data_IF_764260242279
#
_entry.id   IF_764260242279
#
_cell.length_a   1.000
_cell.length_b   1.000
_cell.length_c   1.000
_cell.angle_alpha   90.00
_cell.angle_beta   90.00
_cell.angle_gamma   90.00
#
_symmetry.space_group_name_H-M   'P 1'
#
loop_
_entity.id
_entity.type
_entity.pdbx_description
1 polymer ?
#
# COMPACT_ATOMS: atom_id res chain seq x y z
N UNK A 1 20.59 14.70 0.08
CA UNK A 1 19.90 13.84 0.83
C UNK A 1 18.61 13.56 0.45
N UNK A 2 17.44 12.44 0.20
CA UNK A 2 16.25 12.37 0.20
C UNK A 2 15.75 12.72 1.34
N UNK A 3 14.77 13.80 1.68
CA UNK A 3 13.92 13.64 2.94
C UNK A 3 12.98 12.97 2.46
N UNK A 4 12.47 12.40 4.26
CA UNK A 4 11.52 11.83 4.26
C UNK A 4 10.06 12.72 4.43
N UNK A 5 9.19 12.25 3.91
CA UNK A 5 7.63 13.15 3.59
C UNK A 5 6.92 12.01 5.12
N UNK A 6 7.14 12.80 5.95
CA UNK A 6 6.29 12.84 6.94
C UNK A 6 5.16 12.70 7.59
N UNK A 7 4.00 12.08 7.34
CA UNK A 7 2.43 12.02 7.63
C UNK A 7 2.23 12.32 8.76
N UNK A 8 2.59 11.17 9.87
CA UNK A 8 2.82 11.04 10.89
C UNK A 8 3.46 10.35 11.95
N UNK A 9 3.70 11.47 13.21
CA UNK A 9 4.70 10.99 13.96
C UNK A 9 4.03 11.16 15.46
N UNK A 10 4.47 10.20 16.41
CA UNK A 10 4.29 10.09 17.76
C UNK A 10 5.23 9.36 18.48
N UNK A 11 4.91 8.75 19.59
CA UNK A 11 5.90 7.68 20.59
C UNK A 11 5.79 6.46 20.23
N UNK A 12 4.96 6.06 19.37
CA UNK A 12 4.53 4.48 18.79
C UNK A 12 4.89 4.40 17.28
N UNK A 13 4.33 5.08 16.54
CA UNK A 13 4.40 5.86 14.88
C UNK A 13 5.29 6.43 14.62
N UNK A 14 5.62 5.93 13.31
CA UNK A 14 6.29 6.99 11.82
C UNK A 14 5.65 6.36 10.90
N UNK A 15 4.70 7.69 10.32
CA UNK A 15 4.07 7.15 8.97
C UNK A 15 4.71 8.02 7.77
N UNK A 16 5.17 7.41 6.86
CA UNK A 16 5.57 8.19 5.99
C UNK A 16 4.59 7.98 4.05
N UNK A 17 4.94 9.00 3.52
CA UNK A 17 5.29 8.87 1.96
C UNK A 17 5.96 8.36 1.22
N UNK A 18 5.87 7.38 1.04
CA UNK A 18 6.98 6.50 0.28
C UNK A 18 7.33 7.14 -0.94
N UNK A 19 8.16 7.20 -1.65
CA UNK A 19 8.45 7.57 -2.99
C UNK A 19 8.68 6.49 -3.89
N UNK A 20 8.33 6.55 -5.16
CA UNK A 20 8.74 4.86 -5.82
C UNK A 20 10.17 5.07 -6.24
N UNK A 21 10.58 4.12 -6.57
CA UNK A 21 12.13 4.10 -6.48
C UNK A 21 12.92 3.64 -5.25
N UNK A 22 12.39 3.23 -4.20
CA UNK A 22 13.21 3.28 -2.76
C UNK A 22 12.48 1.84 -2.44
N UNK A 23 13.33 0.81 -1.87
CA UNK A 23 12.68 -0.31 -1.53
C UNK A 23 12.65 0.34 0.23
N UNK A 24 11.43 -0.68 0.63
CA UNK A 24 11.09 -0.62 2.17
C UNK A 24 12.49 -1.34 2.94
N UNK A 25 12.67 -2.62 2.58
CA UNK A 25 14.10 -2.86 3.36
C UNK A 25 14.94 -3.69 2.32
N UNK A 26 16.00 -4.27 2.92
CA UNK A 26 16.42 -5.57 2.17
C UNK A 26 17.43 -5.16 0.68
N UNK A 27 17.95 -3.88 0.57
CA UNK A 27 18.67 -3.24 -0.63
C UNK A 27 20.31 -4.03 -0.76
N UNK A 28 20.41 -4.59 -2.05
CA UNK A 28 21.66 -5.08 -2.45
C UNK A 28 22.24 -3.67 -2.31
N UNK A 29 22.10 -2.58 -2.44
CA UNK A 29 22.86 -1.24 -2.62
C UNK A 29 22.07 -0.10 -2.39
N UNK A 30 22.64 0.51 -1.77
CA UNK A 30 21.90 1.87 -1.65
C UNK A 30 21.19 1.95 -0.60
N UNK A 31 20.06 3.37 0.01
CA UNK A 31 19.34 3.40 0.66
C UNK A 31 18.16 2.86 0.95
N UNK A 32 17.63 2.23 2.21
CA UNK A 32 15.72 1.84 2.21
C UNK A 32 15.70 2.93 2.71
N UNK A 33 14.04 2.79 2.62
CA UNK A 33 13.24 3.47 3.44
C UNK A 33 13.18 3.21 5.10
N UNK A 34 13.58 2.18 5.30
CA UNK A 34 14.23 1.47 6.42
C UNK A 34 15.07 2.51 6.81
N UNK A 35 16.42 2.00 6.37
CA UNK A 35 17.73 3.08 6.90
C UNK A 35 17.74 4.47 7.00
N UNK A 36 16.53 5.73 6.24
CA UNK A 36 16.62 6.89 5.84
C UNK A 36 15.72 7.26 7.32
N UNK A 37 14.73 6.12 7.53
CA UNK A 37 14.00 6.68 8.81
C UNK A 37 14.35 6.46 10.25
N UNK A 38 15.77 5.12 9.89
CA UNK A 38 15.94 5.05 11.31
C UNK A 38 17.07 6.42 11.55
N UNK A 39 17.84 6.85 10.48
CA UNK A 39 18.79 8.13 10.52
C UNK A 39 18.03 9.08 11.25
N UNK A 40 16.77 9.34 10.46
CA UNK A 40 16.00 10.27 10.66
C UNK A 40 15.54 10.59 12.45
N UNK A 41 15.23 9.21 12.94
CA UNK A 41 14.69 9.12 14.37
C UNK A 41 16.02 9.33 14.88
N UNK A 42 17.54 9.20 14.50
CA UNK A 42 18.49 9.36 15.79
C UNK A 42 19.29 10.58 15.21
N UNK A 43 18.86 11.10 14.35
CA UNK A 43 19.50 12.89 14.21
C UNK A 43 18.24 13.79 14.70
N UNK A 44 17.08 13.46 14.96
CA UNK A 44 15.75 14.10 15.57
C UNK A 44 15.75 14.18 16.85
N UNK A 45 16.18 13.16 17.57
CA UNK A 45 15.73 13.02 18.90
C UNK A 45 17.19 12.70 19.33
N UNK A 46 18.34 12.74 19.06
CA UNK A 46 19.86 12.65 19.20
C UNK A 46 19.97 11.40 19.84
N UNK A 47 19.55 10.17 19.38
CA UNK A 47 19.63 9.00 20.31
C UNK A 47 20.97 8.42 19.69
N UNK A 48 21.80 8.06 21.00
CA UNK A 48 23.20 7.02 21.26
C UNK A 48 22.63 5.51 20.61
N UNK A 49 23.36 5.28 20.13
CA UNK A 49 23.28 3.74 19.50
C UNK A 49 22.29 3.51 19.04
N UNK A 50 21.73 2.11 19.06
CA UNK A 50 20.82 2.03 18.26
C UNK A 50 19.41 2.30 18.09
N UNK A 51 18.64 2.65 17.02
CA UNK A 51 16.92 3.04 16.92
C UNK A 51 16.47 1.67 16.57
N UNK A 52 15.67 1.48 17.33
CA UNK A 52 14.52 0.39 17.02
C UNK A 52 13.10 0.99 16.50
N UNK A 53 12.98 0.47 14.73
CA UNK A 53 12.08 0.61 14.29
C UNK A 53 11.53 -0.78 13.42
N UNK A 54 10.33 -0.72 14.16
CA UNK A 54 9.55 -2.28 13.71
C UNK A 54 8.63 -2.29 12.49
N UNK A 55 9.05 -3.22 11.25
CA UNK A 55 8.51 -3.10 9.72
C UNK A 55 6.97 -4.08 10.43
N UNK A 56 6.15 -3.33 9.76
CA UNK A 56 4.98 -4.03 10.35
C UNK A 56 4.08 -4.58 8.82
N UNK A 57 4.79 -3.67 7.74
CA UNK A 57 3.85 -3.36 6.77
C UNK A 57 5.62 -3.62 5.58
N UNK A 58 4.64 -3.85 4.28
CA UNK A 58 6.63 -3.11 3.56
C UNK A 58 5.41 -2.47 1.99
N UNK A 59 6.06 -1.77 0.89
CA UNK A 59 5.64 -1.65 -0.66
C UNK A 59 6.25 -2.03 -1.14
N UNK A 60 6.54 -2.70 -2.38
CA UNK A 60 7.33 -2.59 -3.21
C UNK A 60 8.29 -1.87 -3.57
N UNK A 61 9.40 -1.56 -4.22
CA UNK A 61 10.44 0.00 -4.25
C UNK A 61 9.69 0.64 -5.30
N UNK A 62 8.92 0.14 -6.71
CA UNK A 62 8.53 0.71 -7.15
C UNK A 62 7.16 1.69 -6.82
N UNK A 63 6.31 0.53 -5.79
CA UNK A 63 5.28 1.37 -5.61
C UNK A 63 4.94 2.53 -4.39
N UNK A 64 4.96 3.82 -4.71
CA UNK A 64 4.46 4.83 -3.78
C UNK A 64 3.26 4.98 -2.65
N UNK A 65 3.36 5.78 -1.65
CA UNK A 65 2.67 6.23 -0.75
C UNK A 65 2.43 5.39 1.01
N UNK A 66 1.64 5.66 1.30
CA UNK A 66 1.66 5.65 2.45
C UNK A 66 2.18 4.18 2.93
N UNK A 67 2.89 4.27 3.94
CA UNK A 67 3.42 3.31 4.76
C UNK A 67 3.92 3.31 6.23
N UNK A 68 3.45 2.47 7.28
CA UNK A 68 3.55 2.78 8.96
C UNK A 68 5.17 2.08 9.11
N UNK A 69 5.79 2.93 10.01
CA UNK A 69 6.70 1.95 11.17
C UNK A 69 6.28 2.43 12.61
N UNK A 70 6.81 0.93 13.49
CA UNK A 70 6.49 0.88 14.67
C UNK A 70 7.68 1.11 14.98
N UNK A 71 7.89 2.13 16.20
CA UNK A 71 8.67 3.25 16.94
C UNK A 71 8.90 2.26 18.04
N UNK A 72 8.07 1.47 18.77
CA UNK A 72 8.42 0.73 20.50
C UNK A 72 8.26 -1.05 19.43
N UNK A 73 8.96 -2.37 20.36
CA UNK A 73 8.29 -3.58 20.06
C UNK A 73 6.99 -3.68 20.38
N UNK A 74 6.37 -3.23 21.62
CA UNK A 74 5.19 -2.91 21.46
C UNK A 74 3.90 -2.93 20.48
N UNK A 75 4.41 -1.84 20.45
CA UNK A 75 3.41 -0.66 18.88
C UNK A 75 3.78 -1.97 18.08
N UNK A 76 4.84 -2.49 17.47
CA UNK A 76 5.13 -3.40 16.67
C UNK A 76 4.19 -4.53 17.09
N UNK A 77 4.41 -5.16 18.12
CA UNK A 77 3.22 -6.06 18.28
C UNK A 77 2.01 -6.55 18.30
N UNK A 78 1.43 -5.08 18.45
CA UNK A 78 0.23 -5.02 18.28
C UNK A 78 -0.11 -4.29 16.80
N UNK A 79 0.30 -4.29 15.91
CA UNK A 79 0.41 -3.69 14.37
C UNK A 79 0.51 -5.13 14.00
N UNK A 80 1.64 -6.06 14.01
CA UNK A 80 1.78 -7.11 13.16
C UNK A 80 0.08 -8.14 13.01
N UNK A 81 -0.64 -8.06 13.41
CA UNK A 81 -1.69 -8.57 13.27
C UNK A 81 -2.94 -7.57 12.32
N UNK A 82 -2.65 -6.54 12.73
CA UNK A 82 -3.98 -5.86 11.92
C UNK A 82 -3.10 -5.72 10.34
N UNK A 83 -2.39 -5.74 10.03
CA UNK A 83 -1.53 -6.21 8.85
C UNK A 83 -1.96 -7.41 8.13
N UNK A 84 -2.27 -8.61 9.05
CA UNK A 84 -2.90 -10.01 8.66
C UNK A 84 -1.81 -10.65 8.23
N UNK A 85 -0.48 -10.40 9.06
CA UNK A 85 0.23 -11.54 8.67
C UNK A 85 0.01 -13.15 8.85
N UNK A 86 0.66 -13.93 8.02
CA UNK A 86 0.02 -15.25 8.31
C UNK A 86 -0.12 -15.81 9.66
N UNK A 87 -0.88 -16.92 9.49
CA UNK A 87 -1.21 -17.17 10.60
C UNK A 87 -1.58 -16.33 12.51
N UNK A 88 -1.33 -15.22 12.59
CA UNK A 88 -2.04 -14.99 13.74
C UNK A 88 -3.31 -14.56 13.86
N UNK A 89 -3.93 -14.98 14.93
CA UNK A 89 -5.04 -15.13 15.55
C UNK A 89 -4.87 -13.33 15.47
N UNK A 90 -6.25 -12.94 14.82
CA UNK A 90 -6.68 -11.29 15.14
C UNK A 90 -7.22 -11.05 17.13
N UNK A 91 -6.58 -10.38 17.67
CA UNK A 91 -7.08 -9.50 18.66
C UNK A 91 -8.41 -9.33 18.37
N UNK A 92 -9.18 -9.59 19.21
CA UNK A 92 -10.69 -8.70 18.81
C UNK A 92 -10.93 -6.85 19.35
N UNK A 93 -9.71 -6.48 19.88
CA UNK A 93 -9.47 -5.17 20.11
C UNK A 93 -8.29 -4.31 18.55
N UNK A 94 -8.36 -5.30 18.14
CA UNK A 94 -7.42 -4.40 16.66
C UNK A 94 -8.04 -5.03 15.53
N UNK A 95 -8.72 -4.87 14.78
CA UNK A 95 -9.37 -5.00 13.76
C UNK A 95 -8.58 -5.17 12.66
N UNK A 96 -8.57 -5.45 11.30
CA UNK A 96 -7.42 -5.70 9.65
C UNK A 96 -7.25 -4.16 9.55
N UNK A 97 -6.26 -3.70 9.53
CA UNK A 97 -6.03 -2.47 8.79
C UNK A 97 -6.49 -2.61 7.58
N UNK A 98 -7.48 -1.47 7.28
CA UNK A 98 -7.63 -1.48 5.79
C UNK A 98 -7.13 -0.56 5.32
N UNK A 99 -6.35 -1.06 3.88
CA UNK A 99 -5.37 -1.00 2.81
C UNK A 99 -6.09 -0.28 1.28
N UNK A 100 -6.26 1.00 1.10
CA UNK A 100 -6.69 1.46 -0.26
C UNK A 100 -4.93 2.24 -1.28
N UNK A 101 -5.48 1.29 -2.33
CA UNK A 101 -4.71 1.87 -3.69
C UNK A 101 -5.34 2.30 -4.53
N UNK A 102 -4.39 3.37 -5.39
CA UNK A 102 -4.73 3.99 -6.54
C UNK A 102 -4.17 3.21 -7.71
N UNK A 103 -4.77 2.29 -8.56
CA UNK A 103 -3.80 1.75 -9.87
C UNK A 103 -4.26 2.30 -11.33
N UNK A 104 -2.74 2.48 -12.30
CA UNK A 104 -3.42 2.78 -13.66
C UNK A 104 -3.15 1.11 -14.62
N UNK A 105 -4.44 0.73 -14.67
CA UNK A 105 -3.85 -0.45 -15.50
C UNK A 105 -4.08 -0.33 -17.00
N UNK A 106 -3.73 -1.18 -17.88
CA UNK A 106 -3.79 -1.63 -19.14
C UNK A 106 -5.31 -2.00 -19.51
N UNK A 107 -5.98 -1.42 -20.54
CA UNK A 107 -6.95 -1.77 -21.53
C UNK A 107 -8.52 -1.07 -20.41
N UNK A 108 -9.70 -1.19 -20.87
CA UNK A 108 -10.54 -1.15 -20.12
C UNK A 108 -11.14 -2.66 -19.50
N UNK A 109 -11.38 -1.81 -18.40
CA UNK A 109 -11.52 -3.33 -16.99
C UNK A 109 -13.39 -3.29 -17.31
N UNK A 110 -13.73 -4.57 -17.29
CA UNK A 110 -15.26 -5.17 -16.37
C UNK A 110 -15.27 -5.97 -15.48
N UNK A 111 -16.43 -6.35 -15.32
CA UNK A 111 -17.04 -5.00 -14.46
C UNK A 111 -16.66 -4.38 -13.47
N UNK A 112 -17.36 -2.84 -13.27
CA UNK A 112 -16.72 -1.46 -13.16
C UNK A 112 -16.35 -2.08 -11.42
N UNK A 113 -16.75 -2.51 -10.58
CA UNK A 113 -16.67 -3.34 -9.53
C UNK A 113 -16.91 -4.99 -9.35
N UNK A 114 -16.07 -5.44 -8.34
CA UNK A 114 -15.69 -6.61 -8.43
C UNK A 114 -14.98 -6.84 -7.16
N UNK A 115 -14.94 -8.34 -6.94
CA UNK A 115 -14.21 -8.86 -5.88
C UNK A 115 -13.14 -10.16 -5.68
N UNK A 116 -12.25 -10.50 -6.06
CA UNK A 116 -11.24 -11.45 -6.59
C UNK A 116 -10.30 -12.43 -5.42
N UNK A 117 -10.63 -13.58 -5.54
CA UNK A 117 -10.51 -14.48 -4.45
C UNK A 117 -9.63 -15.73 -5.51
N UNK A 118 -8.20 -15.33 -5.44
CA UNK A 118 -7.03 -15.78 -6.31
C UNK A 118 -6.82 -16.93 -4.57
N UNK A 119 -5.42 -17.60 -5.67
CA UNK A 119 -4.26 -18.02 -4.99
C UNK A 119 -2.79 -17.89 -5.58
N UNK A 120 -1.59 -17.13 -5.39
CA UNK A 120 -0.83 -16.58 -5.79
C UNK A 120 0.50 -18.23 -4.97
N UNK A 121 1.63 -17.69 -5.78
CA UNK A 121 2.80 -18.79 -5.44
C UNK A 121 3.55 -18.02 -5.75
N UNK A 122 5.02 -18.31 -5.37
CA UNK A 122 6.23 -17.75 -6.07
C UNK A 122 6.97 -18.98 -6.82
N UNK A 123 6.98 -17.81 -7.74
CA UNK A 123 7.64 -18.92 -8.90
C UNK A 123 9.38 -18.18 -8.88
N UNK A 124 9.95 -19.18 -8.47
CA UNK A 124 11.35 -18.77 -8.39
C UNK A 124 12.17 -18.62 -9.33
N UNK A 125 11.77 -19.73 -10.72
CA UNK A 125 12.62 -19.68 -12.03
C UNK A 125 12.72 -18.01 -12.65
N UNK A 126 11.21 -17.72 -12.45
CA UNK A 126 10.75 -16.27 -12.68
C UNK A 126 10.58 -15.20 -12.25
N UNK A 127 11.28 -15.61 -10.65
CA UNK A 127 11.70 -14.90 -9.57
C UNK A 127 10.48 -13.37 -9.83
N UNK A 128 9.05 -14.14 -10.32
CA UNK A 128 7.74 -13.53 -9.70
C UNK A 128 6.87 -14.27 -8.98
N UNK A 129 5.45 -13.89 -8.34
CA UNK A 129 4.56 -14.30 -8.12
C UNK A 129 3.70 -14.83 -9.62
N UNK A 130 3.20 -15.70 -9.28
CA UNK A 130 1.67 -15.95 -10.10
C UNK A 130 0.52 -16.69 -9.53
N UNK A 131 -0.74 -16.75 -10.00
CA UNK A 131 -1.56 -16.78 -9.92
C UNK A 131 -1.55 -18.22 -10.09
N UNK A 132 -2.31 -19.58 -9.24
CA UNK A 132 -2.30 -20.39 -9.15
C UNK A 132 -3.87 -21.20 -8.87
N UNK A 133 -3.71 -22.17 -9.12
CA UNK A 133 -5.19 -23.21 -8.30
C UNK A 133 -4.88 -22.79 -6.61
N UNK A 134 -5.83 -23.56 -5.92
CA UNK A 134 -5.78 -23.28 -4.58
C UNK A 134 -5.20 -24.48 -3.76
N UNK A 135 -5.08 -25.46 -4.42
CA UNK A 135 -4.81 -26.82 -3.98
C UNK A 135 -3.29 -26.72 -4.48
N UNK A 136 -2.46 -25.99 -5.28
CA UNK A 136 -1.40 -26.11 -5.22
C UNK A 136 -0.67 -25.88 -4.45
N UNK A 137 0.50 -26.45 -4.38
CA UNK A 137 1.67 -26.86 -3.20
C UNK A 137 1.87 -25.09 -3.25
N UNK A 138 2.36 -24.60 -1.58
CA UNK A 138 2.90 -23.27 -1.38
C UNK A 138 1.75 -22.11 -1.61
N UNK A 139 0.17 -22.57 -2.53
CA UNK A 139 -0.84 -21.80 -2.99
C UNK A 139 -1.02 -21.07 -1.17
N UNK A 140 -0.59 -19.17 -2.03
CA UNK A 140 -1.52 -18.37 -0.64
C UNK A 140 -2.56 -17.71 -0.80
N UNK A 141 -3.88 -17.87 -0.50
CA UNK A 141 -4.97 -16.67 -0.53
C UNK A 141 -4.87 -15.45 -0.78
N UNK A 142 -5.20 -14.94 -1.75
CA UNK A 142 -5.26 -13.48 -2.22
C UNK A 142 -6.16 -13.19 -2.52
N UNK A 143 -6.65 -12.00 -1.87
CA UNK A 143 -7.93 -11.33 -1.94
C UNK A 143 -8.06 -9.86 -2.36
N UNK A 144 -8.60 -9.28 -2.95
CA UNK A 144 -8.64 -8.06 -3.30
C UNK A 144 -10.19 -7.68 -3.49
N UNK A 145 -10.73 -6.22 -3.38
CA UNK A 145 -11.48 -5.79 -4.76
C UNK A 145 -11.21 -4.79 -4.97
N UNK A 146 -11.63 -4.13 -6.51
CA UNK A 146 -11.65 -3.25 -6.95
C UNK A 146 -13.14 -2.44 -7.12
N UNK A 147 -12.93 -0.96 -7.57
CA UNK A 147 -14.07 -0.19 -7.97
C UNK A 147 -13.23 0.69 -9.13
N UNK A 148 -13.82 0.69 -9.85
CA UNK A 148 -13.32 1.55 -11.41
C UNK A 148 -14.17 2.74 -11.22
N UNK A 149 -12.78 3.93 -11.26
CA UNK A 149 -12.96 5.31 -11.01
C UNK A 149 -13.50 6.18 -12.18
N UNK A 150 -12.64 5.02 -13.68
CA UNK A 150 -12.86 5.84 -15.13
C UNK A 150 -11.67 5.39 -15.56
N UNK A 151 -12.04 5.25 -16.96
CA UNK A 151 -10.88 5.39 -18.22
C UNK A 151 -10.52 6.30 -18.56
N UNK A 152 -9.13 6.93 -19.07
CA UNK A 152 -8.29 7.60 -19.88
C UNK A 152 -7.27 7.23 -20.27
N UNK A 153 -7.05 7.65 -21.40
CA UNK A 153 -5.74 7.38 -22.36
C UNK A 153 -5.52 6.03 -22.38
N UNK A 154 -6.48 5.52 -22.52
CA UNK A 154 -6.42 3.72 -22.98
C UNK A 154 -5.60 2.78 -21.55
N UNK A 155 -6.28 3.76 -20.29
CA UNK A 155 -6.18 2.67 -19.16
C UNK A 155 -7.35 3.02 -18.41
N UNK A 156 -7.43 1.69 -17.20
CA UNK A 156 -8.63 2.12 -16.65
C UNK A 156 -8.10 2.57 -15.28
N UNK A 157 -8.49 3.73 -14.54
CA UNK A 157 -8.07 3.84 -13.36
C UNK A 157 -9.09 3.08 -12.14
N UNK A 158 -8.19 2.62 -10.83
CA UNK A 158 -9.09 1.77 -9.83
C UNK A 158 -8.52 1.99 -8.77
N UNK A 159 -10.01 2.25 -8.03
CA UNK A 159 -9.16 2.01 -6.45
C UNK A 159 -9.34 0.51 -5.68
N UNK A 160 -8.07 0.14 -5.30
CA UNK A 160 -8.02 -1.17 -5.13
C UNK A 160 -8.38 -1.21 -3.17
N UNK A 161 -8.78 -2.17 -2.99
CA UNK A 161 -9.27 -2.64 -1.58
C UNK A 161 -8.15 -3.92 -1.25
N UNK A 162 -7.42 -4.37 -0.65
CA UNK A 162 -6.88 -5.09 -0.27
C UNK A 162 -6.82 -6.05 1.10
N UNK A 163 -7.43 -7.51 0.79
CA UNK A 163 -7.87 -7.57 2.10
C UNK A 163 -6.59 -8.87 2.82
N UNK A 164 -6.50 -9.21 1.89
CA UNK A 164 -4.93 -9.63 1.89
C UNK A 164 -3.74 -9.24 1.57
N UNK A 165 -2.47 -9.10 1.90
CA UNK A 165 -1.05 -8.64 1.97
C UNK A 165 0.12 -9.43 1.13
N UNK A 166 -0.17 -10.05 -0.18
CA UNK A 166 0.91 -11.40 -0.58
C UNK A 166 1.92 -10.42 -1.13
N UNK A 167 3.22 -10.62 -1.52
CA UNK A 167 3.80 -10.02 -2.74
C UNK A 167 2.61 -9.93 -3.82
N UNK A 168 3.81 -8.76 -4.55
CA UNK A 168 3.12 -8.12 -5.64
C UNK A 168 1.77 -8.57 -5.69
N UNK A 169 0.99 -8.66 -5.03
CA UNK A 169 -0.89 -8.93 -4.99
C UNK A 169 -1.49 -8.22 -6.04
N UNK A 170 -2.15 -7.01 -6.07
CA UNK A 170 -2.51 -6.33 -6.78
C UNK A 170 -1.94 -6.44 -8.46
N UNK A 171 -0.71 -6.57 -8.42
CA UNK A 171 0.31 -6.36 -9.69
C UNK A 171 0.03 -8.18 -10.55
N UNK A 172 -0.23 -8.61 -9.75
CA UNK A 172 0.03 -10.36 -10.18
C UNK A 172 -1.21 -10.53 -10.75
N UNK A 173 -2.45 -10.35 -9.89
CA UNK A 173 -3.94 -10.27 -9.96
C UNK A 173 -4.66 -9.84 -11.08
N UNK A 174 -3.85 -8.58 -11.48
CA UNK A 174 -4.69 -7.76 -12.51
C UNK A 174 -3.59 -8.23 -13.96
N UNK A 175 -2.41 -8.53 -13.86
CA UNK A 175 -2.08 -9.05 -14.99
C UNK A 175 -2.12 -10.00 -15.75
N UNK A 176 -2.47 -11.53 -14.75
CA UNK A 176 -2.78 -12.87 -14.91
C UNK A 176 -4.41 -12.52 -15.61
N UNK A 177 -5.27 -11.35 -15.24
CA UNK A 177 -6.39 -10.59 -16.10
C UNK A 177 -6.03 -10.54 -17.56
N UNK A 178 -5.06 -9.81 -18.23
CA UNK A 178 -4.42 -9.29 -19.22
C UNK A 178 -4.93 -7.68 -19.13
N UNK A 179 -4.70 -7.17 -18.07
CA UNK A 179 -4.74 -5.97 -17.19
C UNK A 179 -3.33 -5.41 -16.27
N UNK A 180 -2.12 -5.66 -16.94
CA UNK A 180 -1.13 -5.47 -16.29
C UNK A 180 -1.03 -4.14 -15.53
N UNK A 181 -1.04 -3.70 -14.82
CA UNK A 181 -0.52 -2.27 -14.26
C UNK A 181 0.40 -1.24 -15.04
N UNK A 182 0.25 -0.06 -15.37
CA UNK A 182 1.41 1.05 -15.99
C UNK A 182 3.01 0.82 -15.64
N UNK A 183 3.57 0.36 -16.52
CA UNK A 183 4.93 0.81 -16.20
C UNK A 183 5.20 -0.67 -15.67
N UNK A 184 4.82 -1.99 -15.13
CA UNK A 184 5.06 -2.95 -14.94
C UNK A 184 5.30 -3.91 -15.51
N UNK A 185 6.50 -3.96 -16.23
CA UNK A 185 7.48 -4.96 -17.15
C UNK A 185 7.35 -6.12 -16.44
N UNK A 186 7.54 -6.01 -15.14
CA UNK A 186 8.10 -7.44 -14.58
C UNK A 186 6.52 -8.35 -14.94
N UNK A 187 5.57 -7.82 -15.00
CA UNK A 187 4.13 -8.68 -14.83
C UNK A 187 3.44 -8.01 -16.53
N UNK A 188 4.46 -8.01 -17.50
CA UNK A 188 3.59 -8.00 -18.97
C UNK A 188 3.44 -6.24 -19.46
N UNK A 189 3.59 -5.16 -18.66
CA UNK A 189 3.12 -4.07 -19.08
C UNK A 189 4.09 -3.90 -20.26
N UNK A 190 3.33 -3.54 -21.36
CA UNK A 190 4.16 -2.75 -22.41
C UNK A 190 4.16 -1.43 -22.84
N UNK A 191 3.22 -0.78 -21.67
CA UNK A 191 2.81 1.03 -21.57
C UNK A 191 3.88 0.98 -20.38
N UNK A 192 4.87 2.20 -20.21
CA UNK A 192 5.63 3.07 -19.50
C UNK A 192 4.55 4.09 -18.88
N UNK A 193 4.93 4.16 -17.24
CA UNK A 193 4.83 5.17 -16.12
C UNK A 193 5.76 5.99 -15.94
N UNK A 194 5.43 7.15 -15.61
CA UNK A 194 6.58 8.14 -15.22
C UNK A 194 7.41 8.01 -14.57
N UNK A 195 7.07 6.78 -13.35
CA UNK A 195 8.09 7.09 -12.40
C UNK A 195 8.10 5.07 -11.38
N UNK A 196 8.44 4.49 -12.52
CA UNK A 196 8.30 2.53 -11.80
C UNK A 196 7.21 2.29 -12.23
N UNK A 197 5.89 1.75 -11.19
CA UNK A 197 5.10 1.37 -11.31
C UNK A 197 3.55 1.86 -11.07
N UNK A 198 2.63 2.36 -11.82
CA UNK A 198 1.31 3.16 -11.70
C UNK A 198 0.61 2.24 -10.51
N UNK A 199 1.24 2.17 -9.44
CA UNK A 199 0.40 2.11 -8.54
C UNK A 199 1.27 2.64 -6.92
N UNK A 200 -0.29 3.24 -5.96
CA UNK A 200 -0.12 3.78 -5.22
C UNK A 200 -0.35 3.83 -3.50
N UNK A 201 0.33 3.40 -2.47
CA UNK A 201 -0.83 3.21 -1.44
C UNK A 201 -1.44 4.80 -0.84
N UNK A 202 -2.47 4.67 -1.18
CA UNK A 202 -3.20 5.56 -1.38
C UNK A 202 -3.83 6.35 0.50
N UNK A 203 -4.67 5.01 0.90
CA UNK A 203 -5.09 5.44 1.98
C UNK A 203 -4.92 4.09 2.84
N UNK A 204 -4.29 4.30 4.26
CA UNK A 204 -4.08 3.43 5.50
C UNK A 204 -5.25 3.91 6.27
N UNK A 205 -5.65 3.29 6.64
CA UNK A 205 -7.05 3.24 8.47
C UNK A 205 -6.82 2.34 9.06
N UNK A 206 -6.25 2.20 10.40
CA UNK A 206 -5.88 1.00 11.40
C UNK A 206 -6.06 1.45 12.65
N UNK A 207 -6.21 0.80 13.64
CA UNK A 207 -6.02 1.28 15.13
C UNK A 207 -4.89 1.59 15.78
N UNK A 208 -4.49 2.81 16.14
CA UNK A 208 -3.78 2.92 16.73
C UNK A 208 -3.52 1.65 17.85
N UNK A 209 -1.83 1.39 18.33
CA UNK A 209 -1.71 0.64 19.14
C UNK A 209 -1.65 1.00 20.52
N UNK A 210 -1.51 2.12 20.67
CA UNK A 210 -1.59 2.39 22.22
C UNK A 210 -2.70 3.48 22.84
N UNK A 211 -3.56 4.07 21.84
CA UNK A 211 -4.79 4.79 21.81
C UNK A 211 -5.91 3.93 21.93
N UNK A 212 -5.87 2.93 20.70
CA UNK A 212 -6.98 2.10 21.07
C UNK A 212 -8.08 2.73 20.00
N UNK A 213 -7.82 3.90 19.45
CA UNK A 213 -8.40 4.40 18.20
C UNK A 213 -8.44 4.58 17.13
N UNK A 214 -9.40 3.95 16.11
CA UNK A 214 -8.96 4.51 14.83
C UNK A 214 -8.29 5.65 14.22
N UNK A 215 -7.07 5.20 13.38
CA UNK A 215 -6.62 6.87 12.89
C UNK A 215 -6.68 6.16 11.34
N UNK A 216 -6.86 7.25 10.59
CA UNK A 216 -6.64 7.07 9.04
C UNK A 216 -5.45 8.33 8.52
N UNK A 217 -4.45 7.52 7.89
CA UNK A 217 -3.74 8.44 6.90
C UNK A 217 -3.59 8.19 5.30
N UNK A 218 -3.32 9.33 4.76
CA UNK A 218 -3.72 9.44 3.26
C UNK A 218 -2.27 10.37 2.75
N UNK A 219 -1.84 9.83 1.69
CA UNK A 219 -0.84 10.20 0.93
C UNK A 219 -1.47 10.43 -0.10
N UNK A 220 -1.29 11.57 -0.82
CA UNK A 220 -1.73 12.31 -1.95
C UNK A 220 -0.60 11.82 -3.33
N UNK A 221 -1.50 11.10 -4.27
CA UNK A 221 -1.16 10.83 -5.54
C UNK A 221 -0.16 11.88 -5.69
N UNK A 222 1.25 11.57 -6.29
CA UNK A 222 2.33 12.26 -6.91
C UNK A 222 1.88 13.21 -8.20
N UNK A 223 2.79 14.18 -8.58
CA UNK A 223 1.99 14.79 -9.61
C UNK A 223 2.15 14.25 -10.80
N UNK A 224 2.86 13.20 -11.21
CA UNK A 224 2.84 12.39 -12.33
C UNK A 224 1.29 11.77 -12.31
N UNK A 225 0.86 11.36 -11.67
CA UNK A 225 -0.70 10.90 -11.59
C UNK A 225 -1.86 11.91 -12.49
N UNK A 226 -1.42 13.19 -11.98
CA UNK A 226 -2.06 14.16 -12.39
C UNK A 226 -2.95 14.32 -13.85
N UNK A 227 -1.83 13.87 -14.29
CA UNK A 227 -2.60 13.34 -16.14
C UNK A 227 -3.25 12.59 -15.85
N UNK A 228 -3.70 11.63 -15.42
CA UNK A 228 -4.48 10.31 -15.10
C UNK A 228 -6.03 11.23 -14.43
N UNK A 229 -5.40 11.25 -13.26
CA UNK A 229 -6.96 11.80 -12.47
C UNK A 229 -7.95 13.18 -12.92
N UNK A 230 -6.68 14.45 -13.21
CA UNK A 230 -7.48 15.47 -13.96
C UNK A 230 -9.06 15.17 -15.03
N UNK A 231 -8.00 14.44 -15.84
CA UNK A 231 -9.35 13.90 -16.86
C UNK A 231 -10.20 12.95 -16.49
N UNK A 232 -10.33 12.51 -15.58
CA UNK A 232 -11.78 12.03 -14.86
C UNK A 232 -12.87 12.70 -14.34
N UNK A 233 -13.03 14.17 -14.56
CA UNK A 233 -14.04 15.04 -14.55
C UNK A 233 -14.58 14.61 -13.45
N UNK A 234 -14.21 13.98 -12.12
CA UNK A 234 -14.91 13.57 -10.54
C UNK A 234 -15.91 14.75 -10.14
N UNK A 235 -16.92 14.68 -9.91
CA UNK A 235 -17.69 15.90 -9.40
C UNK A 235 -17.83 15.80 -7.75
N UNK A 236 -17.37 14.72 -7.69
CA UNK A 236 -17.54 13.53 -5.70
C UNK A 236 -15.72 13.68 -5.74
N UNK A 237 -15.45 13.89 -4.66
CA UNK A 237 -14.40 13.64 -3.91
C UNK A 237 -13.84 11.94 -3.97
N UNK A 238 -12.79 11.27 -4.54
CA UNK A 238 -12.60 10.13 -4.89
C UNK A 238 -12.49 9.35 -3.43
N UNK A 239 -12.04 9.93 -2.52
CA UNK A 239 -12.16 9.54 -0.94
C UNK A 239 -13.88 8.77 -0.48
N UNK A 240 -14.36 10.29 -0.94
CA UNK A 240 -16.10 9.63 -0.37
C UNK A 240 -16.66 8.45 -1.33
N UNK A 241 -16.30 8.64 -2.93
CA UNK A 241 -16.95 7.50 -3.63
C UNK A 241 -16.27 6.37 -3.09
N UNK A 242 -15.36 6.10 -2.94
CA UNK A 242 -14.72 4.94 -2.40
C UNK A 242 -14.88 4.34 -0.74
N UNK A 243 -15.72 5.05 -0.26
CA UNK A 243 -16.00 4.67 0.94
C UNK A 243 -17.27 4.60 0.61
N UNK A 244 -18.09 4.91 -0.05
CA UNK A 244 -19.86 4.61 -0.63
C UNK A 244 -19.67 3.01 -1.35
N UNK A 245 -18.87 3.07 -1.73
CA UNK A 245 -18.43 1.50 -2.68
C UNK A 245 -17.91 0.33 -1.66
N UNK A 246 -17.09 0.93 -1.08
CA UNK A 246 -16.06 0.00 0.07
C UNK A 246 -17.08 -0.40 1.44
N UNK A 247 -18.05 0.46 1.60
CA UNK A 247 -18.52 0.52 2.78
C UNK A 247 -18.27 0.76 3.91
N UNK A 248 -17.47 2.33 3.55
CA UNK A 248 -16.19 2.53 4.43
C UNK A 248 -16.77 3.23 5.27
N UNK A 249 -17.14 3.37 6.50
CA UNK A 249 -17.79 4.67 7.36
C UNK A 249 -16.32 5.71 7.54
N UNK A 250 -16.63 6.52 7.12
CA UNK A 250 -15.91 8.08 7.01
C UNK A 250 -15.33 8.41 8.68
N UNK A 251 -15.58 8.19 9.55
CA UNK A 251 -15.98 8.14 11.10
C UNK A 251 -14.39 8.34 11.59
N UNK A 252 -13.19 7.77 10.71
CA UNK A 252 -11.52 8.04 11.06
C UNK A 252 -11.25 9.10 10.61
N UNK A 253 -11.02 10.24 12.28
CA UNK A 253 -10.54 11.35 11.65
C UNK A 253 -9.07 11.46 10.73
N UNK A 254 -8.99 11.86 9.74
CA UNK A 254 -7.69 12.24 9.15
C UNK A 254 -6.31 12.95 10.38
N UNK A 255 -5.50 12.12 10.70
CA UNK A 255 -4.76 12.01 11.56
C UNK A 255 -3.48 13.11 10.49
N UNK A 256 -3.59 14.40 10.94
CA UNK A 256 -2.69 15.58 10.30
C UNK A 256 -2.09 15.46 11.31
N UNK A 257 -0.69 16.25 11.22
CA UNK A 257 0.58 16.58 11.46
C UNK A 257 0.57 17.81 13.33
N UNK A 258 -1.05 18.38 13.18
CA UNK A 258 -1.10 20.07 13.43
C UNK A 258 -1.45 19.22 15.13
N UNK A 259 -0.38 20.04 15.78
CA UNK A 259 0.18 20.29 17.13
C UNK A 259 1.07 19.39 17.83
N UNK A 260 1.81 19.79 17.87
CA UNK A 260 2.90 19.56 18.52
C UNK A 260 3.97 20.79 18.73
#
# INVERSE_FOLDING_TARGET
>A
MTQLDILYEDNHLLVVNKPAGIPTMGAQAGPTLYSLAVEYLRQTYNKPGNVFLGVVSRLDAMTSGVIVFARTSKAASRLVPQFGASGQKLAKSFPRAQKLYLAAIAGELSPAHDRWHDAVRKDDQAHRMRVVDRDAADAQPAELEYYKVGFVQRSTIVVVRLHTGRKHQIRVQFADRGHPILGDRKYGSDREFAHGVALHSWRLTMTHPTLKTPCTFVADPPKYWQRYLQSLCVDEDLAVRAEKVFGINGDAPRTDLADK
#
